data_IF_284932594585
#
_entry.id   IF_284932594585
#
_cell.length_a   1.000
_cell.length_b   1.000
_cell.length_c   1.000
_cell.angle_alpha   90.00
_cell.angle_beta   90.00
_cell.angle_gamma   90.00
#
_symmetry.space_group_name_H-M   'P 1'
#
loop_
_entity.id
_entity.type
_entity.pdbx_description
1 polymer ?
#
# COMPACT_ATOMS: atom_id res chain seq x y z
N UNK A 1 7.64 35.59 7.93
CA UNK A 1 7.45 34.52 9.13
C UNK A 1 6.59 33.75 8.34
N UNK A 2 6.82 32.45 9.57
CA UNK A 2 5.71 31.27 9.20
C UNK A 2 4.46 31.69 9.97
N UNK A 3 3.42 30.79 8.99
CA UNK A 3 2.49 30.65 9.35
C UNK A 3 1.67 30.01 10.25
N UNK A 4 1.12 31.48 11.24
CA UNK A 4 1.37 30.78 11.99
C UNK A 4 -0.32 29.98 12.96
N UNK A 5 -1.49 29.99 11.76
CA UNK A 5 -2.53 28.93 11.66
C UNK A 5 -2.39 27.57 12.41
N UNK A 6 -3.22 27.73 13.33
CA UNK A 6 -2.91 26.25 14.34
C UNK A 6 -3.77 24.67 12.94
N UNK A 7 -4.61 25.73 12.53
CA UNK A 7 -5.36 24.24 11.76
C UNK A 7 -4.59 24.59 9.84
N UNK A 8 -4.47 22.78 9.47
CA UNK A 8 -3.99 22.73 8.29
C UNK A 8 -4.96 23.56 6.96
N UNK A 9 -4.65 23.62 6.10
CA UNK A 9 -5.20 23.91 4.82
C UNK A 9 -6.13 22.91 4.59
N UNK A 10 -7.14 23.35 4.56
CA UNK A 10 -8.39 21.75 3.95
C UNK A 10 -8.15 21.17 2.65
N UNK A 11 -8.25 19.69 2.85
CA UNK A 11 -8.36 19.15 1.18
C UNK A 11 -9.72 19.15 0.39
N UNK A 12 -9.34 19.57 -0.57
CA UNK A 12 -10.51 19.82 -1.38
C UNK A 12 -11.30 18.49 -1.98
N UNK A 13 -12.75 17.79 -1.76
CA UNK A 13 -12.72 16.43 -2.08
C UNK A 13 -13.99 16.83 -3.07
N UNK A 14 -14.30 15.81 -3.22
CA UNK A 14 -15.80 15.46 -3.95
C UNK A 14 -16.58 14.88 -2.77
N UNK A 15 -18.16 15.52 -3.26
CA UNK A 15 -19.10 15.74 -1.74
C UNK A 15 -19.49 13.85 -2.07
N UNK A 16 -19.79 13.64 -0.41
CA UNK A 16 -19.66 12.51 -0.37
C UNK A 16 -20.52 11.66 -1.14
N UNK A 17 -22.34 12.15 -1.31
CA UNK A 17 -23.17 11.90 -1.95
C UNK A 17 -22.73 11.18 -3.64
N UNK A 18 -21.75 12.07 -4.25
CA UNK A 18 -21.29 12.02 -5.34
C UNK A 18 -20.24 10.96 -5.44
N UNK A 19 -18.97 11.24 -4.71
CA UNK A 19 -17.82 10.34 -4.63
C UNK A 19 -18.44 9.05 -4.66
N UNK A 20 -19.23 8.40 -3.99
CA UNK A 20 -19.54 7.24 -3.84
C UNK A 20 -20.39 6.44 -4.56
N UNK A 21 -20.57 7.36 -5.96
CA UNK A 21 -20.99 6.47 -6.60
C UNK A 21 -20.28 6.66 -8.60
N UNK A 22 -19.32 6.89 -7.74
CA UNK A 22 -17.88 6.92 -8.54
C UNK A 22 -16.96 6.72 -8.56
N UNK A 23 -16.06 6.54 -9.61
CA UNK A 23 -14.27 5.82 -9.57
C UNK A 23 -13.15 6.84 -9.48
N UNK A 24 -13.72 8.14 -9.46
CA UNK A 24 -12.62 9.17 -10.07
C UNK A 24 -12.17 9.29 -8.52
N UNK A 25 -10.85 9.81 -8.61
CA UNK A 25 -10.22 10.21 -7.35
C UNK A 25 -11.05 10.91 -6.21
N UNK A 26 -11.02 10.96 -4.86
CA UNK A 26 -11.53 11.28 -4.05
C UNK A 26 -10.83 13.11 -3.80
N UNK A 27 -9.94 13.07 -3.40
CA UNK A 27 -9.19 14.58 -3.27
C UNK A 27 -8.92 14.95 -4.50
N UNK A 28 -9.40 16.70 -4.51
CA UNK A 28 -8.95 17.23 -6.05
C UNK A 28 -7.66 17.89 -5.82
N UNK A 29 -6.75 17.73 -4.85
CA UNK A 29 -5.52 18.33 -4.75
C UNK A 29 -5.48 19.55 -4.82
N UNK A 30 -4.20 20.27 -3.96
CA UNK A 30 -4.51 21.45 -3.65
C UNK A 30 -3.98 22.46 -5.17
N UNK A 31 -4.46 23.82 -4.65
CA UNK A 31 -4.04 24.70 -5.64
C UNK A 31 -2.66 25.43 -4.77
N UNK A 32 -1.74 25.76 -6.28
CA UNK A 32 -0.22 26.46 -5.88
C UNK A 32 -0.46 27.47 -4.79
N UNK A 33 -1.67 28.15 -4.71
CA UNK A 33 -1.96 29.41 -3.90
C UNK A 33 -1.81 28.45 -2.24
N UNK A 34 -2.77 27.37 -2.09
CA UNK A 34 -3.15 26.53 -0.98
C UNK A 34 -2.15 25.59 -0.72
N UNK A 35 -1.30 25.47 -1.63
CA UNK A 35 0.27 24.56 -1.31
C UNK A 35 1.20 25.70 -0.75
N UNK A 36 1.78 26.78 -1.02
CA UNK A 36 2.14 27.81 -0.83
C UNK A 36 1.71 28.12 0.84
N UNK A 37 0.85 28.45 1.05
CA UNK A 37 -0.60 28.66 2.49
C UNK A 37 0.06 27.42 3.91
N UNK A 38 0.02 26.54 3.14
CA UNK A 38 0.39 25.43 4.10
C UNK A 38 1.63 25.28 4.20
N UNK A 39 2.99 25.26 3.48
CA UNK A 39 3.79 25.00 3.21
C UNK A 39 4.62 26.37 4.16
N UNK A 40 3.84 27.72 4.02
CA UNK A 40 4.61 28.43 5.06
C UNK A 40 4.21 28.32 6.70
N UNK A 41 3.14 27.33 7.42
CA UNK A 41 3.30 26.58 8.06
C UNK A 41 4.24 25.78 8.69
N UNK A 42 5.16 25.37 7.95
CA UNK A 42 6.67 24.90 8.38
C UNK A 42 7.36 25.92 9.38
N UNK A 43 7.76 24.95 10.17
CA UNK A 43 8.62 25.80 11.47
C UNK A 43 10.43 25.81 10.85
N UNK A 44 10.63 24.79 9.77
CA UNK A 44 11.47 24.30 9.10
C UNK A 44 13.03 23.63 10.57
N UNK A 45 12.19 23.00 11.31
CA UNK A 45 13.24 22.48 12.52
C UNK A 45 14.67 22.45 12.54
N UNK A 46 15.14 22.43 13.00
CA UNK A 46 16.77 22.63 13.32
C UNK A 46 16.95 21.05 13.55
N UNK A 47 16.32 20.06 14.10
CA UNK A 47 16.63 18.69 14.37
C UNK A 47 15.83 17.85 13.17
N UNK A 48 14.52 18.48 12.52
CA UNK A 48 13.66 17.88 11.83
C UNK A 48 13.05 16.60 11.75
N UNK A 49 12.35 16.32 12.87
CA UNK A 49 12.06 15.26 13.21
C UNK A 49 10.83 14.53 12.41
N UNK A 50 10.05 15.33 11.49
CA UNK A 50 9.41 14.98 10.40
C UNK A 50 10.11 13.70 9.71
N UNK A 51 11.31 14.12 9.70
CA UNK A 51 12.15 13.24 8.75
C UNK A 51 12.08 11.55 9.46
N UNK A 52 12.71 11.61 10.77
CA UNK A 52 12.84 10.21 11.62
C UNK A 52 11.12 9.35 11.50
N UNK A 53 10.37 10.01 11.21
CA UNK A 53 9.22 9.53 10.53
C UNK A 53 8.76 8.81 9.34
N UNK A 54 9.87 9.30 8.19
CA UNK A 54 10.36 8.95 7.21
C UNK A 54 11.09 7.59 6.58
N UNK A 55 10.36 6.71 5.98
CA UNK A 55 10.74 5.38 6.28
C UNK A 55 12.34 5.45 4.96
N UNK A 56 11.92 6.16 4.10
CA UNK A 56 12.89 6.56 3.18
C UNK A 56 13.50 7.96 3.18
N UNK A 57 13.26 8.77 4.40
CA UNK A 57 14.26 9.95 4.68
C UNK A 57 14.11 11.01 3.82
N UNK A 58 13.00 11.09 3.26
CA UNK A 58 12.47 12.52 2.33
C UNK A 58 12.86 13.97 3.34
N UNK A 59 13.34 14.58 2.49
CA UNK A 59 14.39 16.15 3.04
C UNK A 59 12.95 16.91 3.18
N UNK A 60 12.43 16.55 3.82
CA UNK A 60 10.90 17.20 3.82
C UNK A 60 11.09 18.96 4.63
N UNK A 61 11.55 19.43 5.16
CA UNK A 61 11.79 20.94 5.51
C UNK A 61 12.18 21.72 4.67
N UNK A 62 13.11 21.00 3.42
CA UNK A 62 13.86 21.40 2.49
C UNK A 62 12.94 21.38 1.30
N UNK A 63 12.28 20.66 0.53
CA UNK A 63 11.22 20.70 -0.07
C UNK A 63 9.86 21.21 0.19
N UNK A 64 9.51 21.18 1.47
CA UNK A 64 8.67 21.98 1.99
C UNK A 64 9.14 23.63 2.12
N UNK A 65 10.47 24.25 1.60
CA UNK A 65 10.83 25.09 2.06
C UNK A 65 10.45 26.27 0.60
N UNK A 66 11.11 24.95 -0.25
CA UNK A 66 11.03 25.34 -2.02
C UNK A 66 9.37 25.58 -2.37
N UNK A 67 8.78 24.30 -1.85
CA UNK A 67 7.15 24.80 -2.24
C UNK A 67 6.63 26.76 -1.53
N UNK A 68 7.29 27.03 -0.35
CA UNK A 68 6.96 27.66 0.22
C UNK A 68 7.46 29.17 -0.40
N UNK A 69 7.92 29.22 -1.03
CA UNK A 69 8.86 29.55 -2.38
C UNK A 69 8.62 29.63 -3.66
N UNK A 70 7.21 28.99 -4.13
CA UNK A 70 6.98 28.70 -5.32
C UNK A 70 7.56 27.47 -6.48
N UNK A 71 8.79 27.67 -5.95
CA UNK A 71 9.63 26.49 -6.73
C UNK A 71 9.61 24.83 -6.61
N UNK A 72 7.94 24.81 -7.54
CA UNK A 72 7.54 23.57 -7.66
C UNK A 72 8.10 22.08 -7.92
N UNK A 73 8.83 23.03 -8.75
CA UNK A 73 9.85 21.52 -9.89
C UNK A 73 10.67 21.26 -9.36
N UNK A 74 11.57 21.99 -8.32
CA UNK A 74 12.88 22.15 -7.53
C UNK A 74 12.42 21.24 -6.26
N UNK A 75 11.44 21.33 -5.72
CA UNK A 75 10.70 20.68 -4.45
C UNK A 75 9.96 19.14 -5.09
N UNK A 76 9.60 19.05 -6.48
CA UNK A 76 10.05 17.84 -6.80
C UNK A 76 10.85 16.50 -6.91
N UNK A 77 11.78 17.38 -7.78
CA UNK A 77 13.47 16.97 -7.62
C UNK A 77 13.85 16.48 -6.41
N UNK A 78 13.75 17.93 -5.17
CA UNK A 78 14.25 17.22 -3.63
C UNK A 78 13.64 16.18 -3.20
N UNK A 79 12.23 15.95 -3.31
CA UNK A 79 11.37 14.58 -3.23
C UNK A 79 12.61 13.44 -3.46
N UNK A 80 12.35 13.49 -4.91
CA UNK A 80 12.99 12.07 -5.61
C UNK A 80 14.66 11.98 -5.40
N UNK A 81 14.91 13.24 -4.78
CA UNK A 81 16.72 12.22 -4.36
C UNK A 81 16.74 11.23 -3.41
N UNK A 82 15.32 10.90 -2.92
CA UNK A 82 15.09 9.62 -1.80
C UNK A 82 14.01 8.70 -2.15
N UNK A 83 13.08 9.40 -2.46
CA UNK A 83 11.30 8.62 -2.62
C UNK A 83 11.35 8.20 -4.49
N UNK A 84 11.25 6.93 -4.64
CA UNK A 84 11.06 6.58 -6.09
C UNK A 84 9.70 6.86 -6.40
N UNK A 85 8.84 7.14 -5.33
CA UNK A 85 6.91 7.07 -5.83
C UNK A 85 6.71 8.18 -5.09
N UNK A 86 7.01 9.52 -5.53
CA UNK A 86 6.49 10.39 -4.63
C UNK A 86 4.96 10.60 -4.82
N UNK A 87 4.15 10.48 -6.13
CA UNK A 87 2.87 10.91 -6.25
C UNK A 87 1.96 9.77 -5.59
N UNK A 88 2.79 8.66 -5.41
CA UNK A 88 2.12 7.24 -4.67
C UNK A 88 1.93 7.71 -3.17
N UNK A 89 3.15 7.97 -2.55
CA UNK A 89 3.39 8.45 -1.03
C UNK A 89 2.65 9.46 -0.81
N UNK A 90 2.15 10.27 -1.36
CA UNK A 90 1.55 11.34 -0.91
C UNK A 90 0.03 11.08 -0.67
N UNK A 91 -0.40 9.98 -1.83
CA UNK A 91 -2.12 9.57 -1.55
C UNK A 91 -1.90 8.78 -0.22
N UNK A 92 -0.96 7.77 -0.86
CA UNK A 92 -1.55 6.45 0.50
C UNK A 92 -1.12 6.50 1.53
N UNK A 93 0.35 7.01 1.83
CA UNK A 93 1.08 6.73 3.41
C UNK A 93 -0.12 7.16 4.27
N UNK A 94 0.47 6.35 5.61
CA UNK A 94 -0.38 7.18 6.68
C UNK A 94 0.27 8.03 7.60
N UNK A 95 0.61 9.34 7.19
CA UNK A 95 1.36 10.49 7.22
C UNK A 95 0.98 10.83 9.29
N UNK A 96 -0.09 10.21 9.55
CA UNK A 96 -0.77 10.80 10.67
C UNK A 96 0.20 10.04 11.58
N UNK A 97 0.65 8.53 11.95
CA UNK A 97 1.32 7.95 12.23
C UNK A 97 2.73 7.78 11.64
N UNK A 98 2.99 8.56 11.36
CA UNK A 98 4.59 8.74 10.35
C UNK A 98 5.25 10.26 10.43
N UNK A 99 5.30 10.93 9.19
CA UNK A 99 5.69 11.91 9.33
C UNK A 99 5.37 12.91 10.32
N UNK A 100 4.14 12.65 9.59
CA UNK A 100 3.31 14.00 10.26
C UNK A 100 3.10 14.19 12.05
N UNK A 101 2.97 12.74 12.45
CA UNK A 101 3.14 12.52 13.65
C UNK A 101 4.34 13.17 14.39
N UNK A 102 5.35 13.10 13.98
CA UNK A 102 6.62 13.39 14.68
C UNK A 102 6.23 15.19 14.41
N UNK A 103 5.39 16.10 13.73
CA UNK A 103 5.55 17.59 13.15
C UNK A 103 5.55 18.22 14.29
N UNK A 104 6.20 19.15 15.38
CA UNK A 104 5.93 20.29 15.99
C UNK A 104 5.03 20.92 16.15
N UNK A 105 4.69 20.98 14.68
CA UNK A 105 2.81 21.89 14.36
C UNK A 105 1.98 21.30 15.35
N UNK A 106 1.67 20.05 15.27
CA UNK A 106 0.94 18.90 15.82
C UNK A 106 0.81 18.91 17.85
N UNK A 107 1.39 19.50 18.50
CA UNK A 107 2.14 20.00 19.50
C UNK A 107 0.98 20.56 20.30
N UNK A 108 0.40 22.14 19.43
CA UNK A 108 -0.51 23.03 19.55
C UNK A 108 -1.21 23.24 18.62
N UNK A 109 -1.73 22.08 17.51
CA UNK A 109 -2.66 22.44 16.50
C UNK A 109 -2.60 21.01 15.60
N UNK A 110 -2.64 21.28 14.44
CA UNK A 110 -3.01 19.97 13.38
C UNK A 110 -0.88 20.70 12.94
N UNK A 111 -0.28 19.19 12.70
CA UNK A 111 0.73 18.97 11.95
C UNK A 111 0.70 19.57 10.21
N UNK A 112 1.60 20.08 9.75
CA UNK A 112 2.11 20.45 8.43
C UNK A 112 1.42 19.52 7.74
N UNK A 113 0.44 19.73 6.60
CA UNK A 113 0.12 18.68 6.16
C UNK A 113 1.27 18.32 4.79
N UNK A 114 2.20 17.15 4.99
CA UNK A 114 3.42 16.89 4.60
C UNK A 114 3.00 15.56 3.31
N UNK A 115 1.99 15.18 3.32
CA UNK A 115 1.45 13.85 2.38
C UNK A 115 0.29 14.84 1.05
N UNK A 116 -0.10 15.80 2.09
CA UNK A 116 -0.98 16.71 0.62
C UNK A 116 -0.22 17.65 -0.20
N UNK A 117 1.10 18.43 0.63
CA UNK A 117 1.63 18.98 0.34
C UNK A 117 3.07 17.97 -1.02
N UNK A 118 3.44 16.81 -0.92
CA UNK A 118 4.02 16.08 -1.31
C UNK A 118 3.09 15.82 -2.73
N UNK A 119 2.05 15.31 -2.73
CA UNK A 119 1.26 15.15 -3.48
C UNK A 119 1.11 16.18 -4.42
N UNK A 120 0.85 17.52 -4.55
CA UNK A 120 0.75 18.69 -4.93
C UNK A 120 1.82 18.82 -5.43
N UNK A 121 3.51 18.45 -4.81
CA UNK A 121 4.73 18.41 -6.02
C UNK A 121 4.79 17.37 -7.19
N UNK A 122 4.41 16.59 -6.53
CA UNK A 122 4.39 15.53 -7.37
C UNK A 122 3.65 15.83 -8.95
N UNK A 123 2.68 15.81 -8.27
CA UNK A 123 1.10 16.05 -9.74
C UNK A 123 1.64 17.47 -10.17
N UNK A 124 2.18 18.57 -9.87
CA UNK A 124 2.38 19.61 -10.53
C UNK A 124 3.64 19.07 -11.62
N UNK A 125 4.63 18.65 -10.98
CA UNK A 125 6.17 18.10 -11.74
C UNK A 125 5.40 16.92 -12.97
N UNK A 126 4.29 16.51 -12.64
CA UNK A 126 4.03 15.67 -13.68
C UNK A 126 3.42 15.82 -15.11
N UNK A 127 2.72 17.25 -14.52
CA UNK A 127 2.39 18.04 -15.76
C UNK A 127 2.55 19.28 -16.55
N UNK A 128 3.86 19.78 -15.20
CA UNK A 128 4.92 20.72 -15.88
C UNK A 128 6.45 19.81 -16.45
N UNK A 129 6.80 19.31 -15.82
CA UNK A 129 7.98 19.20 -16.23
C UNK A 129 8.34 18.28 -17.87
N UNK A 130 8.94 18.79 -18.27
CA UNK A 130 9.36 18.29 -19.93
C UNK A 130 10.27 17.34 -19.58
N UNK A 131 11.53 17.35 -18.61
CA UNK A 131 12.48 16.28 -18.16
C UNK A 131 12.20 15.09 -18.26
N UNK A 132 12.67 14.14 -19.03
CA UNK A 132 12.99 12.40 -18.68
C UNK A 132 14.21 12.12 -17.65
N UNK A 133 13.83 11.39 -16.94
CA UNK A 133 14.96 10.85 -16.32
C UNK A 133 16.41 9.99 -17.09
N UNK A 134 17.14 10.05 -16.86
CA UNK A 134 18.79 10.26 -18.05
C UNK A 134 19.24 8.59 -16.85
N UNK A 135 19.04 7.80 -18.12
CA UNK A 135 19.27 6.69 -18.01
C UNK A 135 21.28 6.12 -17.61
N UNK A 136 21.83 6.15 -16.50
CA UNK A 136 23.46 6.25 -16.65
C UNK A 136 23.60 5.06 -17.19
N UNK A 137 25.15 5.62 -17.86
CA UNK A 137 26.15 4.62 -18.27
C UNK A 137 26.08 3.26 -16.79
N UNK A 138 26.31 2.30 -17.93
CA UNK A 138 26.31 0.99 -17.32
C UNK A 138 27.25 0.71 -16.77
N UNK A 139 27.52 0.00 -15.37
CA UNK A 139 28.48 -0.65 -15.00
C UNK A 139 29.14 -1.90 -15.23
N UNK A 140 28.23 -2.70 -15.96
CA UNK A 140 28.16 -3.77 -16.24
C UNK A 140 27.37 -4.90 -15.62
N UNK A 141 27.05 -4.46 -14.73
CA UNK A 141 26.44 -5.50 -13.43
C UNK A 141 25.00 -5.97 -13.96
N UNK A 142 24.75 -6.60 -14.03
CA UNK A 142 22.99 -7.28 -13.67
C UNK A 142 22.44 -7.99 -12.18
N UNK A 143 20.98 -7.20 -12.30
CA UNK A 143 20.54 -7.50 -11.18
C UNK A 143 19.08 -7.90 -11.49
N UNK A 144 18.61 -9.02 -10.86
CA UNK A 144 17.46 -9.46 -11.06
C UNK A 144 15.96 -8.90 -9.68
N UNK A 145 14.87 -8.19 -9.93
CA UNK A 145 14.08 -8.12 -9.02
C UNK A 145 12.90 -8.94 -9.15
N UNK A 146 12.74 -9.61 -7.69
CA UNK A 146 11.19 -10.60 -8.14
C UNK A 146 10.59 -10.27 -7.60
N UNK A 147 9.41 -9.27 -8.28
CA UNK A 147 7.85 -8.75 -8.05
C UNK A 147 8.00 -6.94 -8.15
N UNK A 148 7.24 -6.60 -8.90
CA UNK A 148 7.21 -5.06 -9.17
C UNK A 148 6.24 -4.41 -8.42
N UNK A 149 6.08 -4.48 -7.20
CA UNK A 149 5.66 -3.99 -5.89
C UNK A 149 6.45 -2.97 -5.75
N UNK A 150 5.62 -1.72 -4.20
CA UNK A 150 6.56 -0.59 -4.12
C UNK A 150 8.03 -1.57 -3.23
N UNK A 151 8.24 -2.56 -3.17
CA UNK A 151 9.78 -2.66 -2.56
C UNK A 151 10.48 -3.08 -3.94
N UNK A 152 10.14 -3.75 -4.91
CA UNK A 152 10.94 -3.79 -6.11
C UNK A 152 10.51 -2.43 -6.83
N UNK A 153 9.90 -1.58 -7.17
CA UNK A 153 10.25 -0.95 -8.09
C UNK A 153 11.56 0.20 -7.27
N UNK A 154 11.10 0.55 -5.97
CA UNK A 154 12.15 1.20 -5.32
C UNK A 154 13.50 0.75 -5.06
N UNK A 155 14.00 -0.30 -5.06
CA UNK A 155 15.25 -1.37 -5.22
C UNK A 155 15.75 -0.51 -7.17
N UNK A 156 14.43 -1.50 -7.64
CA UNK A 156 14.84 -1.56 -9.51
C UNK A 156 15.48 0.34 -9.48
N UNK A 157 14.67 1.16 -9.10
CA UNK A 157 14.86 2.73 -9.82
C UNK A 157 16.50 2.63 -8.92
N UNK A 158 16.51 2.49 -7.45
CA UNK A 158 17.78 3.08 -7.07
C UNK A 158 19.31 1.97 -7.51
N UNK A 159 19.07 1.15 -7.69
CA UNK A 159 19.98 0.19 -8.77
C UNK A 159 19.98 0.80 -10.00
N UNK A 160 19.41 0.93 -10.72
CA UNK A 160 19.27 1.99 -11.58
C UNK A 160 20.22 2.43 -11.58
N UNK A 161 19.88 3.90 -10.52
CA UNK A 161 20.33 4.81 -10.89
C UNK A 161 22.02 4.65 -10.23
N UNK A 162 22.10 3.57 -9.97
CA UNK A 162 23.74 3.12 -9.70
C UNK A 162 24.31 2.84 -10.74
N UNK A 163 23.71 2.41 -11.99
CA UNK A 163 24.08 1.80 -12.97
C UNK A 163 24.27 0.47 -13.28
N UNK A 164 23.40 -0.18 -12.33
CA UNK A 164 22.99 -1.65 -12.91
C UNK A 164 21.95 -2.09 -14.09
N UNK A 165 22.35 -3.18 -14.43
CA UNK A 165 21.43 -3.42 -15.76
C UNK A 165 20.57 -4.11 -14.82
N UNK A 166 19.03 -3.45 -14.42
CA UNK A 166 18.08 -4.04 -14.08
C UNK A 166 16.99 -4.55 -14.49
N UNK A 167 16.69 -5.79 -14.37
CA UNK A 167 15.51 -6.27 -14.98
C UNK A 167 14.36 -6.88 -13.69
N UNK A 168 12.81 -6.40 -13.85
CA UNK A 168 12.13 -7.15 -12.89
C UNK A 168 11.23 -7.82 -13.59
N UNK A 169 10.87 -8.74 -12.95
CA UNK A 169 10.17 -9.94 -13.09
C UNK A 169 8.71 -10.05 -12.59
N UNK A 170 7.94 -9.98 -13.07
CA UNK A 170 6.01 -9.76 -12.29
C UNK A 170 5.52 -10.87 -12.99
N UNK A 171 4.57 -11.35 -11.70
CA UNK A 171 3.74 -12.08 -12.25
C UNK A 171 2.28 -12.13 -13.20
N UNK A 172 1.80 -10.94 -12.74
CA UNK A 172 1.02 -10.14 -13.23
C UNK A 172 0.96 -9.62 -14.38
N UNK A 173 -0.01 -9.28 -15.41
CA UNK A 173 0.49 -8.67 -16.69
C UNK A 173 0.49 -7.01 -16.54
N UNK A 174 0.74 -6.51 -15.47
CA UNK A 174 1.02 -5.35 -15.33
C UNK A 174 1.77 -5.18 -13.95
N UNK A 175 2.78 -4.34 -14.09
CA UNK A 175 3.93 -3.75 -13.33
C UNK A 175 2.90 -2.94 -11.64
N UNK A 176 3.39 -2.87 -10.47
CA UNK A 176 2.60 -2.37 -9.43
C UNK A 176 2.45 -2.62 -8.45
N UNK A 177 2.13 -4.13 -8.05
CA UNK A 177 2.00 -5.13 -7.16
C UNK A 177 0.20 -4.32 -6.41
N UNK A 178 0.52 -4.20 -5.09
CA UNK A 178 -0.90 -3.64 -4.76
C UNK A 178 -1.21 -2.39 -4.71
N UNK A 179 -0.25 -1.85 -5.61
CA UNK A 179 -0.52 -0.40 -6.15
C UNK A 179 -1.36 -0.21 -7.13
N UNK A 180 -1.44 -1.42 -7.94
CA UNK A 180 -2.52 -1.69 -8.68
C UNK A 180 -3.82 -2.44 -8.99
N UNK A 181 -3.77 -3.97 -7.94
CA UNK A 181 -4.43 -4.80 -7.76
C UNK A 181 -5.22 -4.51 -6.81
N UNK A 182 -4.76 -3.86 -5.49
CA UNK A 182 -5.41 -3.35 -4.12
C UNK A 182 -5.89 -1.98 -3.60
N UNK A 183 -5.38 -1.06 -3.88
CA UNK A 183 -5.42 0.15 -3.71
C UNK A 183 -6.71 0.74 -4.47
N UNK A 184 -8.00 1.61 -4.63
CA UNK A 184 -8.86 1.35 -5.77
C UNK A 184 -8.39 2.84 -6.30
N UNK A 185 -9.08 3.20 -7.30
CA UNK A 185 -9.03 3.92 -8.47
C UNK A 185 -9.04 5.23 -7.91
N UNK A 186 -10.08 5.43 -6.68
CA UNK A 186 -10.30 6.69 -6.57
C UNK A 186 -9.54 7.16 -5.25
N UNK A 187 -8.56 6.22 -5.07
CA UNK A 187 -7.76 6.85 -3.74
C UNK A 187 -6.34 6.54 -4.87
N UNK A 188 -5.97 5.94 -5.78
CA UNK A 188 -4.71 5.89 -6.47
C UNK A 188 -4.92 5.56 -7.71
N UNK A 189 -5.11 6.40 -8.60
CA UNK A 189 -5.41 6.52 -9.87
C UNK A 189 -4.56 6.11 -10.79
N UNK A 190 -4.79 4.58 -11.43
CA UNK A 190 -3.47 3.68 -12.16
C UNK A 190 -2.73 4.52 -13.41
N UNK A 191 -3.33 5.59 -13.36
CA UNK A 191 -2.03 6.55 -14.67
C UNK A 191 -1.04 7.11 -13.98
N UNK A 192 -1.38 7.15 -12.42
CA UNK A 192 -0.66 7.91 -11.04
C UNK A 192 0.69 6.74 -11.31
N UNK A 193 0.47 5.58 -10.98
CA UNK A 193 0.98 4.41 -11.00
C UNK A 193 1.85 3.95 -12.09
N UNK A 194 0.97 4.11 -13.14
CA UNK A 194 2.06 3.85 -14.97
C UNK A 194 2.84 4.89 -14.81
N UNK A 195 2.49 6.01 -14.30
CA UNK A 195 3.84 7.39 -15.12
C UNK A 195 4.65 7.20 -14.19
N UNK A 196 4.83 6.72 -12.65
CA UNK A 196 6.27 6.29 -11.81
C UNK A 196 6.64 5.39 -12.41
N UNK A 197 6.09 4.08 -13.01
CA UNK A 197 6.91 2.80 -13.41
C UNK A 197 7.73 3.51 -15.16
N UNK A 198 6.95 4.03 -15.96
CA UNK A 198 7.28 5.04 -17.04
C UNK A 198 8.97 5.34 -16.69
N UNK A 199 8.47 6.46 -15.84
CA UNK A 199 9.87 6.86 -15.39
C UNK A 199 11.19 5.62 -15.27
N UNK A 200 10.82 5.03 -14.14
CA UNK A 200 11.78 3.40 -13.84
C UNK A 200 12.38 3.00 -15.61
N UNK A 201 11.37 3.02 -16.09
CA UNK A 201 11.70 2.80 -18.07
C UNK A 201 12.52 3.38 -18.60
N UNK A 202 12.31 5.14 -18.14
CA UNK A 202 13.14 5.97 -18.70
C UNK A 202 14.65 5.58 -18.03
N UNK A 203 14.70 5.17 -17.01
CA UNK A 203 16.09 5.23 -16.43
C UNK A 203 16.85 3.68 -16.97
N UNK A 204 16.34 2.99 -17.83
CA UNK A 204 16.70 1.67 -18.29
C UNK A 204 16.44 0.48 -17.62
N UNK A 205 15.48 0.55 -16.83
CA UNK A 205 14.97 -0.46 -16.22
C UNK A 205 14.15 -1.75 -16.89
N UNK A 206 14.54 -2.55 -16.97
CA UNK A 206 13.79 -3.99 -18.07
C UNK A 206 12.19 -4.43 -17.11
N UNK A 207 11.21 -4.57 -18.03
CA UNK A 207 10.06 -5.22 -17.07
C UNK A 207 9.77 -6.63 -17.64
N UNK A 208 9.62 -7.48 -16.97
CA UNK A 208 9.31 -8.85 -17.85
C UNK A 208 8.04 -9.02 -16.95
N UNK A 209 6.90 -8.99 -17.56
CA UNK A 209 5.59 -8.81 -17.28
C UNK A 209 4.90 -10.89 -17.48
N UNK A 210 4.19 -11.14 -17.12
CA UNK A 210 3.52 -12.59 -16.89
C UNK A 210 4.47 -13.44 -16.85
N UNK A 211 5.69 -13.50 -15.70
CA UNK A 211 6.39 -13.98 -15.46
C UNK A 211 6.57 -14.42 -14.06
N UNK A 212 6.50 -15.94 -13.96
CA UNK A 212 6.52 -16.37 -12.11
C UNK A 212 7.27 -16.94 -12.02
N UNK A 213 8.52 -16.56 -11.00
CA UNK A 213 9.39 -16.83 -10.74
C UNK A 213 9.35 -18.11 -9.66
N UNK A 214 10.16 -19.16 -9.66
CA UNK A 214 9.83 -20.37 -9.16
C UNK A 214 8.49 -21.29 -9.86
N UNK A 215 8.32 -20.66 -11.19
CA UNK A 215 7.55 -21.75 -12.06
C UNK A 215 8.05 -21.26 -13.95
N UNK A 216 8.23 -19.86 -14.04
CA UNK A 216 8.82 -20.14 -15.28
C UNK A 216 10.63 -20.12 -15.37
N UNK A 217 11.36 -19.67 -14.08
CA UNK A 217 12.62 -19.78 -13.88
C UNK A 217 12.37 -19.69 -12.50
N UNK A 218 13.85 -20.46 -11.74
CA UNK A 218 14.06 -20.71 -10.46
C UNK A 218 14.36 -19.47 -9.90
N UNK A 219 15.17 -19.11 -8.66
CA UNK A 219 16.09 -17.96 -8.41
C UNK A 219 17.66 -18.63 -8.92
N UNK A 220 18.01 -19.79 -8.89
CA UNK A 220 18.93 -20.60 -9.17
C UNK A 220 19.48 -20.40 -10.46
N UNK A 221 18.48 -20.59 -11.62
CA UNK A 221 18.54 -20.45 -12.56
C UNK A 221 18.84 -18.92 -13.51
N UNK A 222 18.29 -18.16 -12.59
CA UNK A 222 18.21 -16.65 -13.05
C UNK A 222 20.00 -16.68 -12.35
N UNK A 223 20.47 -16.83 -11.39
CA UNK A 223 21.88 -16.70 -11.50
C UNK A 223 22.63 -17.71 -12.51
N UNK A 224 22.39 -18.70 -12.90
CA UNK A 224 22.54 -19.35 -14.17
C UNK A 224 22.56 -18.40 -15.75
N UNK A 225 21.77 -17.57 -15.46
CA UNK A 225 21.14 -16.31 -16.28
C UNK A 225 22.24 -15.21 -16.53
N UNK A 226 23.30 -15.55 -15.34
CA UNK A 226 24.85 -14.21 -15.40
C UNK A 226 24.08 -13.12 -14.38
N UNK A 227 22.61 -13.14 -13.62
CA UNK A 227 22.17 -12.20 -12.57
C UNK A 227 23.57 -12.28 -11.59
N UNK A 228 23.52 -10.94 -11.16
CA UNK A 228 25.06 -11.33 -9.98
C UNK A 228 24.57 -10.99 -8.54
N UNK A 229 23.17 -10.61 -7.98
CA UNK A 229 22.53 -10.51 -7.31
C UNK A 229 20.99 -10.06 -7.34
N UNK A 230 19.89 -10.56 -6.31
CA UNK A 230 18.67 -11.01 -6.72
C UNK A 230 17.89 -10.63 -5.56
N UNK A 231 16.70 -9.13 -6.06
CA UNK A 231 15.61 -8.85 -4.41
C UNK A 231 14.78 -9.97 -4.49
N UNK A 232 13.90 -9.98 -3.59
CA UNK A 232 12.42 -10.74 -3.24
C UNK A 232 12.01 -9.50 -3.11
N UNK A 233 10.93 -9.23 -3.70
CA UNK A 233 9.83 -8.25 -3.25
C UNK A 233 8.62 -8.60 -3.13
N UNK A 234 8.50 -10.04 -3.36
CA UNK A 234 6.92 -10.66 -3.97
C UNK A 234 5.84 -10.47 -3.16
N UNK A 235 5.91 -9.65 -2.38
CA UNK A 235 4.47 -9.00 -1.23
C UNK A 235 4.10 -10.23 -0.75
N UNK A 236 3.04 -10.05 0.02
CA UNK A 236 2.18 -10.94 0.67
C UNK A 236 0.90 -10.97 0.02
N UNK A 237 0.42 -11.30 -0.68
CA UNK A 237 -1.05 -11.83 -1.58
C UNK A 237 -1.82 -13.09 -1.31
N UNK A 238 -1.17 -13.66 -0.22
CA UNK A 238 -2.48 -15.10 -0.32
C UNK A 238 -3.03 -14.88 0.95
N UNK A 239 -4.53 -14.57 0.76
CA UNK A 239 -5.22 -14.20 1.60
C UNK A 239 -5.54 -15.00 2.99
N UNK A 240 -5.94 -14.36 3.55
CA UNK A 240 -6.45 -15.38 5.08
C UNK A 240 -7.98 -15.31 4.96
N UNK A 241 -8.89 -16.18 5.33
CA UNK A 241 -10.16 -16.69 5.87
C UNK A 241 -10.79 -16.33 7.00
N UNK A 242 -11.29 -16.30 7.39
CA UNK A 242 -12.21 -15.98 8.72
C UNK A 242 -11.82 -17.00 9.30
N UNK A 243 -12.24 -18.34 9.10
CA UNK A 243 -11.68 -19.37 9.45
C UNK A 243 -13.09 -20.08 10.12
N UNK A 244 -14.27 -20.15 9.70
CA UNK A 244 -15.86 -19.81 10.61
C UNK A 244 -16.29 -20.47 9.50
N UNK A 245 -17.49 -22.11 10.12
CA UNK A 245 -18.20 -22.33 9.16
C UNK A 245 -19.37 -21.87 8.00
N UNK A 246 -19.23 -22.30 6.65
CA UNK A 246 -19.79 -21.52 5.92
C UNK A 246 -19.16 -20.85 4.87
N UNK A 247 -17.88 -20.44 5.43
CA UNK A 247 -17.30 -19.25 4.70
C UNK A 247 -17.05 -19.65 3.17
N UNK A 248 -16.96 -21.26 2.61
CA UNK A 248 -16.97 -21.28 1.40
C UNK A 248 -18.10 -21.40 0.47
N UNK A 249 -19.20 -20.56 1.25
CA UNK A 249 -20.77 -20.18 0.52
C UNK A 249 -20.21 -19.39 -0.83
N UNK A 250 -21.62 -19.51 -1.85
CA UNK A 250 -21.15 -18.71 -3.06
C UNK A 250 -21.55 -17.26 -2.31
N UNK A 251 -20.62 -15.87 -2.99
CA UNK A 251 -20.89 -14.39 -2.57
C UNK A 251 -19.79 -14.65 -1.17
N UNK A 252 -18.92 -15.11 -0.33
CA UNK A 252 -17.83 -15.20 0.34
C UNK A 252 -16.23 -14.84 -0.90
N UNK A 253 -16.45 -13.52 -0.38
CA UNK A 253 -14.77 -13.21 -1.01
C UNK A 253 -13.69 -13.20 -0.03
N UNK A 254 -12.59 -13.26 -0.17
CA UNK A 254 -11.26 -12.64 0.27
C UNK A 254 -11.37 -11.17 -0.44
N UNK A 255 -10.71 -9.77 0.36
CA UNK A 255 -10.61 -8.41 -0.20
C UNK A 255 -9.89 -8.70 -1.37
N UNK A 256 -9.00 -9.24 -1.32
CA UNK A 256 -7.79 -9.99 -2.43
C UNK A 256 -8.61 -9.50 -3.68
N UNK A 257 -8.96 -10.49 -3.79
CA UNK A 257 -10.17 -10.80 -5.34
C UNK A 257 -10.88 -9.95 -5.09
N UNK A 258 -11.63 -9.51 -4.07
CA UNK A 258 -12.89 -8.82 -4.60
C UNK A 258 -11.81 -7.01 -5.09
N UNK A 259 -11.32 -7.19 -4.78
CA UNK A 259 -10.54 -5.93 -4.86
C UNK A 259 -9.63 -6.53 -6.72
N UNK A 260 -8.77 -7.34 -6.50
CA UNK A 260 -8.47 -7.33 -7.81
C UNK A 260 -8.96 -7.24 -9.13
N UNK A 261 -10.88 -7.89 -8.90
CA UNK A 261 -11.43 -8.09 -9.49
C UNK A 261 -12.16 -6.54 -10.61
N UNK A 262 -12.10 -5.77 -9.21
CA UNK A 262 -12.20 -4.23 -9.35
C UNK A 262 -11.45 -3.30 -9.74
N UNK A 263 -9.61 -3.22 -9.16
CA UNK A 263 -9.19 -2.33 -9.65
C UNK A 263 -7.96 -3.10 -11.16
N UNK A 264 -7.52 -4.01 -10.70
CA UNK A 264 -6.51 -4.39 -11.75
C UNK A 264 -7.61 -4.82 -12.84
N UNK A 265 -9.01 -5.62 -12.92
CA UNK A 265 -9.71 -6.35 -13.91
C UNK A 265 -10.76 -5.32 -14.49
N UNK A 266 -10.87 -4.05 -13.58
CA UNK A 266 -11.72 -3.07 -13.87
C UNK A 266 -12.90 -3.22 -14.42
N UNK A 267 -13.71 -3.91 -13.05
CA UNK A 267 -14.87 -4.77 -12.94
C UNK A 267 -16.04 -3.42 -13.19
N UNK A 268 -15.58 -2.09 -12.55
CA UNK A 268 -16.39 -0.91 -11.97
C UNK A 268 -16.60 -0.42 -13.53
N UNK A 269 -16.09 -0.60 -14.69
CA UNK A 269 -16.49 -0.42 -16.04
C UNK A 269 -17.50 -0.64 -16.70
N UNK A 270 -18.19 -0.05 -17.20
CA UNK A 270 -19.62 -0.33 -17.89
C UNK A 270 -19.35 -1.31 -19.09
N UNK A 271 -18.42 -1.61 -19.63
CA UNK A 271 -18.21 -2.55 -20.70
C UNK A 271 -17.17 -3.61 -19.95
N UNK A 272 -16.75 -3.75 -19.05
CA UNK A 272 -15.40 -5.02 -18.23
C UNK A 272 -16.58 -6.08 -18.83
N UNK A 273 -15.37 -7.59 -18.94
CA UNK A 273 -15.57 -8.59 -19.07
C UNK A 273 -15.25 -9.35 -18.05
N UNK A 274 -14.75 -8.44 -17.30
CA UNK A 274 -14.71 -9.42 -15.71
C UNK A 274 -15.53 -9.56 -15.10
N UNK A 275 -16.40 -10.98 -14.31
CA UNK A 275 -17.79 -11.14 -14.09
C UNK A 275 -17.22 -10.55 -12.78
N UNK A 276 -18.62 -10.23 -11.99
CA UNK A 276 -18.62 -9.59 -10.21
C UNK A 276 -19.91 -9.63 -9.61
N UNK A 277 -19.95 -10.25 -8.70
CA UNK A 277 -21.18 -10.42 -8.26
C UNK A 277 -21.90 -8.97 -7.88
N UNK A 278 -23.08 -8.61 -7.51
CA UNK A 278 -23.67 -7.18 -7.60
C UNK A 278 -24.14 -7.70 -6.57
N UNK A 279 -24.28 -7.65 -5.02
CA UNK A 279 -24.75 -7.88 -4.13
C UNK A 279 -25.18 -6.28 -3.35
N UNK A 280 -26.34 -6.71 -2.97
CA UNK A 280 -27.45 -5.72 -2.27
C UNK A 280 -26.46 -5.59 -0.85
N UNK A 281 -26.25 -6.21 -0.06
CA UNK A 281 -26.19 -5.94 1.46
C UNK A 281 -24.71 -6.96 1.62
N UNK A 282 -23.53 -5.99 1.89
CA UNK A 282 -22.17 -6.50 2.04
C UNK A 282 -21.44 -6.17 3.38
N UNK A 283 -21.23 -7.57 3.86
CA UNK A 283 -20.40 -7.73 5.42
C UNK A 283 -18.91 -7.45 5.20
N UNK A 284 -17.94 -6.91 5.25
CA UNK A 284 -16.74 -6.44 5.28
C UNK A 284 -16.18 -7.25 6.65
N UNK A 285 -15.35 -7.95 6.84
CA UNK A 285 -14.57 -8.83 8.06
C UNK A 285 -13.32 -8.04 8.37
N UNK A 286 -13.03 -7.02 8.96
CA UNK A 286 -12.19 -6.60 9.33
C UNK A 286 -12.22 -4.62 9.44
N UNK A 287 -10.97 -4.57 10.03
CA UNK A 287 -11.04 -2.93 10.24
C UNK A 287 -9.66 -1.94 9.47
N UNK A 288 -8.76 -2.39 9.08
CA UNK A 288 -7.89 -1.93 7.80
C UNK A 288 -7.83 -1.22 7.10
N UNK A 289 -7.22 -0.60 6.31
CA UNK A 289 -7.18 0.25 5.01
C UNK A 289 -7.49 -0.73 3.97
N UNK A 290 -7.50 -2.31 3.92
CA UNK A 290 -8.03 -2.92 3.06
C UNK A 290 -9.29 -3.10 3.16
N UNK A 291 -10.06 -3.31 4.08
CA UNK A 291 -11.09 -3.45 4.63
C UNK A 291 -11.87 -2.18 4.44
N UNK A 292 -11.33 -0.89 4.47
CA UNK A 292 -12.37 0.24 4.29
C UNK A 292 -12.26 0.23 2.23
N UNK A 293 -10.72 -0.03 1.91
CA UNK A 293 -11.21 -0.13 0.39
C UNK A 293 -12.49 -1.03 -0.04
N UNK A 294 -12.45 -2.50 0.47
CA UNK A 294 -13.45 -3.22 -0.06
C UNK A 294 -14.85 -2.48 0.24
N UNK A 295 -15.20 -2.10 1.55
CA UNK A 295 -16.68 -1.47 1.51
C UNK A 295 -16.74 -0.07 0.98
N UNK A 296 -15.88 0.52 0.29
CA UNK A 296 -15.89 1.62 -0.08
C UNK A 296 -16.05 1.02 -1.54
N UNK A 297 -15.20 0.17 -2.15
CA UNK A 297 -15.68 -0.49 -3.41
C UNK A 297 -17.48 -1.34 -3.68
N UNK A 298 -16.88 -1.52 -2.58
CA UNK A 298 -18.82 -2.27 -2.24
C UNK A 298 -19.90 -1.25 -2.85
N UNK A 299 -19.60 -0.06 -1.98
CA UNK A 299 -20.84 0.77 -2.22
C UNK A 299 -20.60 1.64 -3.40
N UNK A 300 -19.79 1.42 -4.25
CA UNK A 300 -19.57 2.19 -5.69
C UNK A 300 -20.09 1.24 -6.44
N UNK A 301 -19.95 -0.05 -6.27
CA UNK A 301 -20.70 -1.11 -7.18
C UNK A 301 -21.78 -1.04 -6.69
N UNK A 302 -22.55 -0.26 -6.34
CA UNK A 302 -24.13 -0.42 -5.97
C UNK A 302 -24.93 -1.09 -4.90
N UNK A 303 -24.17 -1.45 -3.54
CA UNK A 303 -24.33 -2.27 -2.71
C UNK A 303 -25.60 -1.13 -1.96
N UNK A 304 -26.36 -1.16 -1.40
CA UNK A 304 -27.44 -0.84 -0.63
C UNK A 304 -27.03 -0.46 0.85
N UNK A 305 -26.56 -1.39 1.51
CA UNK A 305 -26.45 -1.70 2.79
C UNK A 305 -24.68 -1.79 2.45
N UNK A 306 -23.81 -1.87 3.51
CA UNK A 306 -22.08 -2.22 3.53
C UNK A 306 -22.12 -2.00 4.76
N UNK A 307 -21.71 -3.14 5.74
CA UNK A 307 -20.99 -3.08 7.22
C UNK A 307 -19.54 -3.43 7.16
N UNK A 308 -19.04 -3.04 8.04
CA UNK A 308 -17.31 -3.49 8.49
C UNK A 308 -17.78 -3.62 9.57
N UNK A 309 -17.85 -5.00 9.97
CA UNK A 309 -17.51 -6.29 10.93
C UNK A 309 -16.39 -6.31 11.74
N UNK A 310 -15.91 -5.57 12.87
CA UNK A 310 -14.87 -5.32 13.10
C UNK A 310 -15.33 -5.79 14.70
N UNK A 311 -14.26 -6.70 15.49
CA UNK A 311 -13.99 -7.35 16.65
C UNK A 311 -13.83 -6.34 17.81
N UNK A 312 -13.05 -5.48 17.83
CA UNK A 312 -12.53 -4.78 18.78
C UNK A 312 -13.21 -2.84 18.05
N UNK A 313 -13.38 -2.22 19.18
CA UNK A 313 -13.90 -0.59 19.37
C UNK A 313 -13.25 0.10 17.94
N UNK A 314 -13.83 1.49 17.78
CA UNK A 314 -13.61 2.16 16.39
C UNK A 314 -11.67 2.64 17.19
N UNK A 315 -11.57 2.93 18.05
CA UNK A 315 -10.03 3.11 19.13
C UNK A 315 -9.32 2.05 18.24
N UNK A 316 -9.28 0.86 18.16
CA UNK A 316 -8.14 -0.17 17.90
C UNK A 316 -8.33 -0.40 16.29
N UNK A 317 -8.78 0.74 15.43
CA UNK A 317 -8.39 0.34 14.28
C UNK A 317 -8.06 0.81 13.52
N UNK A 318 -6.73 -0.09 12.81
CA UNK A 318 -5.84 0.01 12.34
C UNK A 318 -5.24 0.96 10.81
N UNK A 319 -6.46 1.28 10.59
CA UNK A 319 -7.13 1.86 8.94
C UNK A 319 -7.02 3.43 9.66
N UNK A 320 -6.46 4.12 8.41
CA UNK A 320 -5.81 5.64 8.08
C UNK A 320 -7.28 5.99 8.95
N UNK A 321 -7.20 7.46 9.38
CA UNK A 321 -8.34 8.47 9.68
C UNK A 321 -9.02 8.60 8.79
N UNK A 322 -8.25 9.14 8.05
CA UNK A 322 -8.85 10.05 6.69
C UNK A 322 -10.07 8.69 5.58
N UNK A 323 -9.49 7.47 5.60
CA UNK A 323 -10.31 6.63 4.96
C UNK A 323 -11.81 6.26 5.86
N UNK A 324 -11.27 5.92 7.19
CA UNK A 324 -12.42 5.50 8.26
C UNK A 324 -13.61 6.70 8.10
N UNK A 325 -13.36 8.41 8.11
CA UNK A 325 -14.06 9.17 7.59
C UNK A 325 -14.95 9.19 6.75
N UNK A 326 -13.89 8.85 5.35
CA UNK A 326 -14.74 8.80 4.28
C UNK A 326 -15.33 7.32 3.83
N UNK A 327 -15.06 6.57 4.73
CA UNK A 327 -16.32 5.43 4.72
C UNK A 327 -17.54 5.26 5.37
N UNK A 328 -17.44 6.42 6.15
CA UNK A 328 -18.31 6.79 7.37
C UNK A 328 -19.17 7.92 6.43
N UNK A 329 -18.98 8.59 5.83
CA UNK A 329 -19.52 9.95 5.18
C UNK A 329 -20.12 9.08 3.78
N UNK A 330 -19.85 8.15 3.26
CA UNK A 330 -20.10 7.65 2.06
C UNK A 330 -21.08 6.56 2.70
N UNK A 331 -21.77 6.60 3.62
CA UNK A 331 -22.51 5.53 4.15
C UNK A 331 -22.40 4.14 4.23
N UNK A 332 -21.17 3.80 5.41
CA UNK A 332 -20.76 2.33 5.27
C UNK A 332 -21.20 2.41 7.01
N UNK A 333 -21.43 1.56 7.16
CA UNK A 333 -22.04 1.05 8.57
C UNK A 333 -21.18 0.50 9.53
N UNK A 334 -20.48 0.94 10.73
CA UNK A 334 -19.70 0.45 11.47
C UNK A 334 -20.11 -0.52 12.70
N UNK A 335 -20.39 -2.19 12.69
CA UNK A 335 -20.69 -3.10 13.67
C UNK A 335 -19.10 -3.55 14.67
N UNK A 336 -18.83 -2.82 15.06
CA UNK A 336 -17.77 -2.37 16.05
C UNK A 336 -17.96 -3.69 17.07
N UNK A 337 -17.12 -4.35 18.28
CA UNK A 337 -17.37 -5.40 18.86
C UNK A 337 -18.51 -6.70 18.68
N UNK A 338 -17.63 -6.74 17.45
CA UNK A 338 -18.69 -7.70 16.67
C UNK A 338 -17.97 -8.72 15.82
N UNK A 339 -17.78 -9.89 16.50
CA UNK A 339 -16.71 -10.67 15.91
C UNK A 339 -17.98 -12.24 14.78
N UNK A 340 -17.77 -12.60 13.66
CA UNK A 340 -18.17 -13.24 13.14
C UNK A 340 -17.83 -15.23 13.54
N UNK A 341 -19.35 -16.38 13.35
CA UNK A 341 -19.16 -17.35 13.84
C UNK A 341 -19.48 -18.18 12.89
N UNK A 342 -20.06 -17.92 11.93
CA UNK A 342 -20.59 -18.56 10.66
C UNK A 342 -21.39 -17.52 9.70
N UNK A 343 -20.88 -18.05 8.57
CA UNK A 343 -21.70 -17.66 7.32
C UNK A 343 -22.80 -18.76 7.21
N UNK A 344 -24.15 -18.04 7.11
CA UNK A 344 -25.66 -18.65 6.57
C UNK A 344 -25.64 -18.83 5.53
N UNK A 345 -26.29 -19.88 4.61
CA UNK A 345 -26.37 -19.96 3.31
C UNK A 345 -27.92 -20.44 2.76
N UNK A 346 -28.28 -20.56 1.86
CA UNK A 346 -29.05 -21.44 1.24
C UNK A 346 -29.48 -23.01 1.39
N UNK A 347 -30.11 -23.18 0.23
CA UNK A 347 -29.66 -24.69 -0.32
C UNK A 347 -28.43 -25.21 -1.19
N UNK A 348 -29.15 -23.55 -2.39
CA UNK A 348 -28.07 -23.32 -2.97
C UNK A 348 -26.72 -23.10 -2.68
N UNK A 349 -26.32 -23.08 -1.42
CA UNK A 349 -24.73 -22.12 -1.16
C UNK A 349 -24.84 -20.82 -1.09
N UNK A 350 -25.63 -19.97 -1.74
CA UNK A 350 -25.78 -18.82 -1.25
C UNK A 350 -25.87 -18.10 -0.29
N UNK A 351 -24.89 -17.13 0.01
CA UNK A 351 -24.79 -16.25 1.48
C UNK A 351 -26.11 -16.01 1.46
N UNK A 352 -26.89 -15.91 3.27
CA UNK A 352 -28.13 -15.65 3.39
C UNK A 352 -28.02 -14.53 4.34
N UNK A 353 -26.58 -14.64 5.45
CA UNK A 353 -26.17 -14.10 6.09
C UNK A 353 -25.05 -14.39 6.96
N UNK A 354 -24.82 -13.23 7.74
CA UNK A 354 -23.82 -13.88 8.86
C UNK A 354 -23.88 -13.35 10.12
N UNK A 355 -24.01 -14.65 10.90
CA UNK A 355 -23.76 -15.03 12.50
C UNK A 355 -22.84 -14.47 13.07
N UNK A 356 -23.13 -13.81 14.19
CA UNK A 356 -22.35 -12.50 14.60
C UNK A 356 -22.04 -13.09 16.53
N UNK A 357 -21.52 -12.14 16.84
CA UNK A 357 -21.13 -12.13 18.40
C UNK A 357 -20.74 -11.03 18.92
N UNK A 358 -21.64 -10.60 19.99
CA UNK A 358 -20.81 -9.57 21.00
C UNK A 358 -19.39 -9.84 21.15
N UNK A 359 -18.55 -8.75 21.26
CA UNK A 359 -17.34 -9.00 22.07
C UNK A 359 -16.98 -7.73 23.13
N UNK A 360 -16.31 -7.84 24.61
CA UNK A 360 -15.87 -6.79 25.29
C UNK A 360 -14.58 -6.85 24.64
N UNK A 361 -14.00 -5.86 25.33
CA UNK A 361 -12.73 -5.30 25.59
C UNK A 361 -12.00 -5.27 27.16
N UNK A 362 -10.66 -6.74 26.95
CA UNK A 362 -10.01 -7.05 27.94
C UNK A 362 -8.78 -6.14 27.92
N UNK A 363 -8.08 -7.09 28.52
CA UNK A 363 -6.34 -6.35 28.88
C UNK A 363 -5.69 -5.92 27.28
N UNK A 364 -4.94 -4.91 26.97
CA UNK A 364 -4.14 -4.81 25.89
C UNK A 364 -3.14 -5.89 25.17
N UNK A 365 -3.09 -6.04 24.25
CA UNK A 365 -2.40 -7.40 23.53
C UNK A 365 -1.05 -6.92 23.10
N UNK A 366 -0.06 -8.06 23.36
CA UNK A 366 1.60 -7.69 22.39
C UNK A 366 1.50 -6.09 21.84
N UNK A 367 0.56 -6.20 20.88
CA UNK A 367 0.64 -4.79 19.90
C UNK A 367 -0.34 -3.49 20.89
N UNK A 368 -0.21 -3.43 21.83
CA UNK A 368 -1.00 -2.35 22.51
C UNK A 368 -2.50 -2.35 22.35
N UNK A 369 -3.25 -2.82 21.87
CA UNK A 369 -4.40 -2.90 21.25
C UNK A 369 -5.27 -4.40 22.37
N UNK A 370 -6.38 -3.99 22.72
CA UNK A 370 -6.96 -3.86 23.58
C UNK A 370 -7.71 -5.48 23.24
N UNK A 371 -7.43 -6.78 23.60
CA UNK A 371 -8.19 -8.03 23.69
C UNK A 371 -10.02 -8.08 23.54
N UNK A 372 -10.19 -8.57 22.56
CA UNK A 372 -11.74 -8.43 22.00
C UNK A 372 -11.76 -10.14 22.95
N UNK A 373 -13.11 -10.10 23.89
CA UNK A 373 -13.07 -11.34 24.88
C UNK A 373 -14.75 -11.50 24.05
N UNK A 374 -15.19 -12.50 23.82
CA UNK A 374 -16.98 -12.81 23.32
C UNK A 374 -17.71 -12.56 25.07
N UNK A 375 -19.03 -12.58 24.18
CA UNK A 375 -19.74 -11.99 25.38
C UNK A 375 -20.82 -13.22 25.48
N UNK A 376 -21.28 -14.41 26.17
CA UNK A 376 -21.76 -15.70 26.27
C UNK A 376 -23.24 -14.85 25.95
N UNK A 377 -24.29 -15.93 24.87
CA UNK A 377 -25.73 -15.62 24.79
C UNK A 377 -25.91 -14.46 24.04
N UNK A 378 -25.04 -13.67 23.21
CA UNK A 378 -25.11 -12.39 22.66
C UNK A 378 -24.85 -12.66 21.28
N UNK A 379 -25.24 -13.90 20.22
CA UNK A 379 -25.48 -13.93 19.55
C UNK A 379 -26.58 -13.17 18.55
N UNK A 380 -26.06 -13.48 17.32
CA UNK A 380 -27.30 -12.35 16.33
C UNK A 380 -26.91 -12.85 15.18
N UNK A 381 -27.77 -12.17 14.23
CA UNK A 381 -27.31 -12.14 12.76
C UNK A 381 -27.82 -11.12 11.82
N UNK A 382 -26.86 -10.71 10.92
CA UNK A 382 -26.99 -9.75 9.72
C UNK A 382 -27.36 -10.23 9.01
N UNK A 383 -28.73 -10.32 8.23
CA UNK A 383 -29.29 -10.43 6.87
C UNK A 383 -27.97 -9.68 5.77
N UNK A 384 -27.38 -10.66 5.05
CA UNK A 384 -26.58 -9.99 3.66
C UNK A 384 -26.47 -11.54 3.02
N UNK A 385 -26.34 -10.73 1.84
CA UNK A 385 -26.03 -11.42 0.48
C UNK A 385 -24.30 -12.01 0.14
N UNK A 386 -23.51 -10.86 0.52
CA UNK A 386 -21.99 -10.62 0.77
C UNK A 386 -21.52 -11.06 1.99
N UNK A 387 -20.36 -11.59 1.68
CA UNK A 387 -19.34 -11.46 2.83
C UNK A 387 -17.98 -11.38 2.54
N UNK A 388 -17.08 -10.26 2.79
CA UNK A 388 -15.65 -10.12 2.18
C UNK A 388 -14.94 -9.91 3.43
N UNK A 389 -13.96 -11.24 3.36
CA UNK A 389 -12.99 -11.41 4.25
C UNK A 389 -11.35 -10.42 4.27
N UNK A 390 -11.44 -9.52 4.92
CA UNK A 390 -10.04 -8.52 4.72
C UNK A 390 -9.39 -8.56 6.07
N UNK A 391 -9.16 -9.57 6.60
CA UNK A 391 -8.22 -9.82 8.22
C UNK A 391 -7.00 -9.96 8.06
N UNK A 392 -6.31 -10.09 6.78
CA UNK A 392 -4.89 -10.11 6.34
C UNK A 392 -4.27 -10.89 5.40
N UNK A 393 -3.29 -10.89 4.56
CA UNK A 393 -2.86 -11.83 3.88
C UNK A 393 -0.60 -12.15 4.39
N UNK A 394 -0.90 -13.17 3.74
CA UNK A 394 0.42 -13.71 4.07
C UNK A 394 1.23 -13.96 2.72
N UNK A 395 2.52 -14.06 2.77
CA UNK A 395 3.21 -14.18 1.92
C UNK A 395 2.95 -15.52 1.11
N UNK A 396 3.40 -15.61 -0.30
CA UNK A 396 2.83 -16.80 -1.15
C UNK A 396 4.43 -17.94 -0.97
N UNK A 397 3.68 -19.52 -0.64
CA UNK A 397 4.77 -20.15 -0.36
C UNK A 397 5.68 -20.68 -1.64
N UNK A 398 5.16 -20.00 -2.74
CA UNK A 398 5.99 -20.65 -4.15
C UNK A 398 7.47 -20.23 -4.38
N UNK A 399 7.67 -18.91 -3.67
CA UNK A 399 9.49 -18.50 -3.91
C UNK A 399 10.04 -19.92 -2.72
N UNK A 400 9.83 -19.57 -1.08
CA UNK A 400 10.20 -20.71 -0.68
C UNK A 400 10.59 -22.31 -0.80
N UNK A 401 9.27 -22.98 -1.78
CA UNK A 401 9.46 -23.95 -2.29
C UNK A 401 10.34 -24.66 -3.45
N UNK A 402 10.68 -23.47 -3.95
CA UNK A 402 11.55 -23.50 -5.18
C UNK A 402 12.53 -22.84 -4.93
N UNK A 403 13.33 -22.23 -3.75
CA UNK A 403 14.53 -21.75 -3.65
C UNK A 403 15.49 -22.42 -2.54
N UNK A 404 15.90 -23.49 -2.75
CA UNK A 404 16.58 -24.75 -1.65
C UNK A 404 17.72 -23.85 -0.67
N UNK A 405 17.60 -23.40 0.55
CA UNK A 405 18.57 -22.98 1.27
C UNK A 405 17.85 -21.27 1.55
N UNK A 406 17.36 -20.86 1.09
CA UNK A 406 16.08 -19.64 1.32
C UNK A 406 15.32 -19.91 2.86
N UNK A 407 15.75 -19.50 4.17
CA UNK A 407 14.86 -19.90 5.48
C UNK A 407 13.86 -18.89 5.39
N UNK A 408 12.60 -19.43 5.99
CA UNK A 408 11.24 -18.62 6.25
C UNK A 408 10.87 -19.00 7.47
N UNK A 409 9.74 -17.76 8.08
CA UNK A 409 9.74 -18.33 9.43
C UNK A 409 8.64 -18.93 9.58
N UNK A 410 7.71 -18.92 10.95
CA UNK A 410 6.67 -20.27 11.19
C UNK A 410 5.27 -19.26 10.68
N UNK A 411 5.27 -17.61 9.90
CA UNK A 411 4.49 -17.23 9.24
C UNK A 411 4.54 -17.38 7.57
N UNK A 412 5.60 -18.16 7.33
CA UNK A 412 6.05 -17.96 5.72
C UNK A 412 6.95 -16.87 5.40
N UNK A 413 6.84 -15.98 6.17
CA UNK A 413 8.02 -14.81 5.64
C UNK A 413 9.36 -14.97 5.07
N UNK A 414 9.90 -14.43 4.21
CA UNK A 414 11.52 -14.80 3.85
C UNK A 414 11.66 -13.87 5.28
N UNK A 415 13.16 -15.01 5.85
CA UNK A 415 14.08 -14.29 7.11
C UNK A 415 15.36 -13.38 6.67
N UNK A 416 15.05 -12.04 6.60
CA UNK A 416 16.09 -11.33 5.93
C UNK A 416 16.50 -10.09 7.63
N UNK A 417 17.86 -9.58 7.31
CA UNK A 417 18.21 -8.73 8.13
C UNK A 417 17.25 -7.27 8.03
N UNK A 418 17.05 -6.58 8.94
CA UNK A 418 16.20 -5.49 8.75
C UNK A 418 16.63 -4.32 8.26
N UNK A 419 18.13 -4.54 8.65
CA UNK A 419 19.62 -3.23 8.16
C UNK A 419 19.75 -3.11 5.92
N UNK A 420 19.74 -4.66 5.91
CA UNK A 420 20.45 -4.64 4.45
C UNK A 420 19.33 -5.24 3.33
N UNK A 421 18.31 -5.89 4.56
CA UNK A 421 17.47 -6.99 3.51
C UNK A 421 18.08 -8.38 3.22
N UNK A 422 19.48 -8.94 4.13
CA UNK A 422 20.59 -10.19 3.56
C UNK A 422 19.57 -10.95 4.03
N UNK A 423 19.05 -12.57 3.04
CA UNK A 423 18.64 -13.43 3.65
C UNK A 423 19.74 -14.85 3.75
N UNK A 424 19.15 -15.87 4.15
CA UNK A 424 20.13 -16.83 4.17
C UNK A 424 20.56 -17.47 3.09
N UNK A 425 20.15 -17.44 1.94
CA UNK A 425 21.19 -17.40 0.60
C UNK A 425 21.86 -16.55 0.17
N UNK A 426 23.20 -17.01 -0.32
CA UNK A 426 24.19 -15.81 -0.32
C UNK A 426 23.79 -15.39 -1.78
N UNK A 427 23.93 -14.18 -1.93
CA UNK A 427 23.69 -12.99 -3.51
C UNK A 427 21.75 -13.04 -2.82
N UNK A 428 21.17 -13.56 -2.64
CA UNK A 428 19.73 -13.12 -2.76
C UNK A 428 19.28 -12.35 -1.39
N UNK A 429 18.54 -10.96 -1.88
CA UNK A 429 18.29 -10.25 -0.76
C UNK A 429 16.50 -10.32 -0.77
N UNK A 430 15.98 -9.55 0.33
CA UNK A 430 14.38 -9.67 0.11
C UNK A 430 14.41 -8.17 0.86
N UNK A 431 12.97 -7.91 1.01
CA UNK A 431 12.27 -6.88 1.42
C UNK A 431 10.65 -6.79 1.20
N UNK A 432 10.01 -5.68 1.78
CA UNK A 432 8.66 -5.20 2.02
C UNK A 432 7.80 -6.55 2.31
N UNK A 433 6.73 -6.94 2.26
CA UNK A 433 5.66 -7.36 3.11
C UNK A 433 5.85 -9.03 2.58
N UNK A 434 7.15 -9.60 1.72
CA UNK A 434 7.41 -11.03 1.55
C UNK A 434 8.29 -11.23 2.87
N UNK A 435 8.72 -10.18 3.97
CA UNK A 435 9.49 -10.37 4.95
C UNK A 435 9.04 -10.21 5.98
N UNK A 436 8.28 -8.68 6.22
CA UNK A 436 7.54 -8.29 7.40
C UNK A 436 6.20 -8.73 7.26
N UNK A 437 5.52 -9.65 6.03
CA UNK A 437 4.07 -9.56 6.73
C UNK A 437 3.77 -8.46 5.59
N UNK A 438 1.59 -8.01 5.78
CA UNK A 438 1.28 -7.25 5.23
C UNK A 438 1.55 -5.68 6.08
N UNK A 439 2.07 -4.81 5.18
CA UNK A 439 2.40 -3.43 5.92
C UNK A 439 2.12 -2.31 4.85
N UNK A 440 2.74 -1.50 4.92
CA UNK A 440 2.37 -0.12 4.71
C UNK A 440 3.59 0.28 3.28
N UNK A 441 2.77 0.77 2.24
CA UNK A 441 3.72 0.85 0.97
C UNK A 441 5.13 1.66 1.09
N UNK A 442 5.41 2.70 2.29
CA UNK A 442 6.93 3.02 2.27
C UNK A 442 7.20 2.41 3.44
N UNK A 443 7.22 1.37 4.12
CA UNK A 443 8.09 0.98 4.43
C UNK A 443 8.25 -0.35 3.74
N UNK A 444 7.56 -0.87 2.41
CA UNK A 444 8.12 -1.65 1.59
C UNK A 444 9.14 -0.88 0.84
N UNK A 445 9.25 0.76 0.60
CA UNK A 445 10.26 1.11 -0.78
C UNK A 445 11.63 1.21 0.58
N UNK A 446 11.35 1.47 2.05
CA UNK A 446 12.46 1.51 2.53
C UNK A 446 13.35 0.75 2.72
N UNK A 447 12.44 -0.86 2.73
CA UNK A 447 12.98 -2.14 2.77
C UNK A 447 14.02 -2.08 1.50
N UNK A 448 13.40 -2.32 0.45
CA UNK A 448 13.62 -2.56 -1.19
C UNK A 448 15.17 -0.79 -1.29
N UNK A 449 14.90 0.10 -0.31
CA UNK A 449 16.03 1.45 -0.88
C UNK A 449 17.38 0.71 0.27
N UNK A 450 17.09 -0.03 1.28
CA UNK A 450 18.07 -0.61 2.14
C UNK A 450 18.74 -1.99 0.88
N UNK A 451 17.92 -3.06 0.81
CA UNK A 451 18.40 -3.82 0.42
C UNK A 451 19.26 -3.48 -1.34
N UNK A 452 18.46 -2.30 -1.95
CA UNK A 452 19.21 -1.86 -3.00
C UNK A 452 21.26 -1.22 -2.75
N UNK A 453 21.01 -0.55 -1.76
CA UNK A 453 22.30 -0.30 -1.60
C UNK A 453 23.32 -1.37 -0.99
N UNK A 454 22.58 -2.49 -0.20
CA UNK A 454 23.31 -3.73 0.09
C UNK A 454 23.60 -4.58 -1.07
N UNK A 455 23.51 -4.98 -2.54
CA UNK A 455 23.03 -5.54 -3.35
C UNK A 455 24.32 -4.68 -4.24
N UNK A 456 24.02 -3.62 -4.23
CA UNK A 456 25.48 -2.77 -5.19
C UNK A 456 26.56 -3.09 -4.44
N UNK A 457 27.01 -3.24 -3.17
CA UNK A 457 28.02 -3.23 -1.78
C UNK A 457 28.03 -4.64 -2.01
N UNK A 458 27.69 -5.81 -2.55
CA UNK A 458 27.90 -6.65 -2.24
C UNK A 458 28.42 -7.19 -3.51
N UNK A 459 27.94 -6.34 -4.66
CA UNK A 459 28.30 -7.01 -5.81
C UNK A 459 29.70 -6.68 -6.75
N UNK A 460 30.00 -5.10 -6.11
CA UNK A 460 31.33 -4.53 -5.81
C UNK A 460 32.39 -5.73 -5.46
N UNK A 461 31.92 -6.01 -3.71
CA UNK A 461 33.27 -6.98 -2.83
C UNK A 461 33.24 -8.41 -3.85
N UNK A 462 32.49 -8.71 -4.52
CA UNK A 462 32.18 -9.90 -4.72
C UNK A 462 33.54 -10.02 -6.17
N UNK A 463 33.92 -9.03 -7.17
CA UNK A 463 34.65 -8.10 -7.92
C UNK A 463 35.76 -7.82 -7.50
N UNK A 464 36.50 -7.64 -6.14
CA UNK A 464 37.45 -7.64 -5.80
C UNK A 464 38.57 -9.04 -5.70
#
# INVERSE_FOLDING_TARGET
MPNMNPKKCPMPEQAPDVRNKNFEEVTLGYTAEMAVEEAQRCLNCKNKPCMTGCPVQVKIPEFIALVAEGKFLEAAAKIKETSALPAVCGRVCPQESQCECHCVRGIKGEAVAIGRLESFVADYARENSTEKAVKPESNGHKVAIVGAGPAGLTSAGDLARMGNEVTVFEALHTAGGVLMYGIPEFRLPKTIVQKEIDTLKDLGVEFVLNFVVGRSETIDELFGDGYEAIFVGSGAGLPTFIGVPGENANGVYSANEYLTRINLMKAYKENADTPIYHAKKVAVVGGGNVAMDAARCAKRMGAEEVYIVYRRSEKELPARLEEIHHAKEEGVVFKFLTAPLEVLSDENFNVTGLKCQQMELGEPDASGRRRPIPVEGSEFVIDLDCVIAAIGTSPNPLIRHTTPGLETNRKGCIVADDEHGITSKDGVFAGGDAVTGAATVILAMGAGKRAAAAMDEYIKNKNK
#
